data_IF_922146176264
#
_entry.id   IF_922146176264
#
_cell.length_a   1.000
_cell.length_b   1.000
_cell.length_c   1.000
_cell.angle_alpha   90.00
_cell.angle_beta   90.00
_cell.angle_gamma   90.00
#
_symmetry.space_group_name_H-M   'P 1'
#
loop_
_entity.id
_entity.type
_entity.pdbx_description
1 polymer ?
#
# COMPACT_ATOMS: atom_id res chain seq x y z
N UNK A 1 -11.57 22.86 -2.74
CA UNK A 1 -11.14 22.32 -3.62
C UNK A 1 -10.03 21.67 -2.84
N UNK A 2 -8.88 22.28 -2.15
CA UNK A 2 -8.18 22.39 -1.15
C UNK A 2 -8.30 20.76 -0.20
N UNK A 3 -9.70 20.71 0.56
CA UNK A 3 -9.96 19.91 1.25
C UNK A 3 -10.21 18.63 0.84
N UNK A 4 -11.10 18.80 -0.31
CA UNK A 4 -10.95 17.30 -1.71
C UNK A 4 -9.84 16.87 -1.78
N UNK A 5 -8.49 17.42 -2.57
CA UNK A 5 -8.02 16.81 -2.51
C UNK A 5 -6.76 16.08 -1.62
N UNK A 6 -6.84 17.07 -0.54
CA UNK A 6 -6.19 16.04 0.81
C UNK A 6 -7.01 14.60 0.86
N UNK A 7 -8.26 15.01 1.25
CA UNK A 7 -8.94 13.47 1.42
C UNK A 7 -8.99 12.40 0.41
N UNK A 8 -8.81 13.23 -1.17
CA UNK A 8 -8.58 12.13 -1.99
C UNK A 8 -7.96 11.35 -2.06
N UNK A 9 -6.34 11.99 -1.96
CA UNK A 9 -4.96 11.80 -2.20
C UNK A 9 -4.95 10.80 -1.03
N UNK A 10 -5.07 11.20 0.43
CA UNK A 10 -4.43 10.53 1.62
C UNK A 10 -5.59 9.74 1.87
N UNK A 11 -7.11 9.71 1.31
CA UNK A 11 -7.69 8.61 1.34
C UNK A 11 -7.30 7.42 0.80
N UNK A 12 -7.10 7.31 -0.33
CA UNK A 12 -6.68 6.25 -1.37
C UNK A 12 -5.17 6.10 -1.13
N UNK A 13 -4.12 6.52 -0.50
CA UNK A 13 -3.56 6.26 0.21
C UNK A 13 -3.69 5.22 1.35
N UNK A 14 -4.27 5.40 2.56
CA UNK A 14 -4.76 4.47 3.45
C UNK A 14 -5.06 3.22 2.82
N UNK A 15 -6.60 3.50 1.66
CA UNK A 15 -6.97 2.41 0.68
C UNK A 15 -6.20 1.40 0.68
N UNK A 16 -5.17 2.19 -0.13
CA UNK A 16 -4.14 1.33 -0.51
C UNK A 16 -3.20 0.10 0.32
N UNK A 17 -3.39 1.18 1.60
CA UNK A 17 -2.49 0.05 2.34
C UNK A 17 -2.87 -0.81 3.06
N UNK A 18 -4.44 -0.30 3.43
CA UNK A 18 -5.38 -1.47 3.71
C UNK A 18 -6.12 -2.71 2.60
N UNK A 19 -6.36 -2.66 1.76
CA UNK A 19 -6.57 -3.62 0.65
C UNK A 19 -5.41 -4.38 0.18
N UNK A 20 -3.91 -3.49 -0.06
CA UNK A 20 -2.65 -4.56 -0.48
C UNK A 20 -1.96 -5.05 0.88
N UNK A 21 -2.46 -4.66 1.82
CA UNK A 21 -1.81 -5.21 3.09
C UNK A 21 -2.85 -6.32 3.17
N UNK A 22 -3.68 -6.84 3.54
CA UNK A 22 -4.65 -7.92 3.32
C UNK A 22 -4.75 -8.87 1.84
N UNK A 23 -3.97 -8.41 0.96
CA UNK A 23 -4.11 -9.13 -0.32
C UNK A 23 -2.76 -9.80 -0.06
N UNK A 24 -1.78 -9.24 0.05
CA UNK A 24 -0.18 -9.33 1.15
C UNK A 24 -0.30 -10.62 1.64
N UNK A 25 -1.06 -10.55 2.69
CA UNK A 25 -1.44 -11.63 3.60
C UNK A 25 -2.27 -13.09 3.31
N UNK A 26 -3.13 -12.82 2.12
CA UNK A 26 -3.76 -13.87 1.95
C UNK A 26 -2.65 -14.72 0.71
N UNK A 27 -1.89 -13.43 0.08
CA UNK A 27 -1.02 -14.23 -0.55
C UNK A 27 0.34 -14.99 0.17
N UNK A 28 0.78 -14.59 1.00
CA UNK A 28 1.83 -14.84 1.67
C UNK A 28 0.99 -16.31 2.45
N UNK A 29 0.14 -16.50 3.13
CA UNK A 29 -0.81 -17.94 3.51
C UNK A 29 -0.62 -18.51 2.04
N UNK A 30 -1.61 -18.22 1.10
CA UNK A 30 -1.52 -19.70 0.25
C UNK A 30 -0.13 -19.18 -0.28
N UNK A 31 0.94 -18.68 0.01
CA UNK A 31 2.41 -18.96 -0.43
C UNK A 31 2.99 -20.31 0.62
N UNK A 32 2.23 -20.09 1.93
CA UNK A 32 2.96 -21.29 2.45
C UNK A 32 1.82 -22.50 2.29
N UNK A 33 0.73 -22.53 1.82
CA UNK A 33 -0.03 -23.96 1.27
C UNK A 33 0.27 -24.79 0.10
N UNK A 34 0.71 -23.71 -0.59
CA UNK A 34 1.41 -24.05 -2.06
C UNK A 34 2.16 -24.63 -1.77
N UNK A 35 3.39 -24.16 -0.65
CA UNK A 35 4.89 -24.47 -0.54
C UNK A 35 5.04 -26.24 0.07
N UNK A 36 3.92 -26.47 1.33
CA UNK A 36 3.55 -27.84 1.04
C UNK A 36 3.32 -29.26 0.39
N UNK A 37 1.99 -28.24 0.50
CA UNK A 37 0.68 -29.23 -0.72
C UNK A 37 0.82 -29.38 -2.52
N UNK A 38 1.78 -28.23 -2.99
CA UNK A 38 1.57 -28.38 -4.73
C UNK A 38 3.56 -28.36 -4.99
N UNK A 39 4.15 -27.48 -5.17
CA UNK A 39 5.35 -27.22 -5.14
C UNK A 39 6.41 -26.19 -4.07
N UNK A 40 7.51 -26.69 -3.66
CA UNK A 40 8.30 -25.63 -2.93
C UNK A 40 8.61 -24.32 -3.85
N UNK A 41 9.01 -24.36 -5.13
CA UNK A 41 8.99 -23.23 -6.02
C UNK A 41 8.56 -22.08 -5.80
N UNK A 42 7.29 -22.24 -6.74
CA UNK A 42 6.07 -21.59 -6.20
C UNK A 42 5.45 -21.37 -5.06
N UNK A 43 5.31 -21.73 -4.27
CA UNK A 43 5.38 -21.25 -2.96
C UNK A 43 6.22 -20.06 -2.15
N UNK A 44 7.38 -20.45 -2.49
CA UNK A 44 8.60 -19.70 -2.10
C UNK A 44 8.59 -18.66 -3.30
N UNK A 45 7.89 -18.72 -4.11
CA UNK A 45 7.86 -17.49 -5.46
C UNK A 45 6.52 -16.42 -4.78
N UNK A 46 5.57 -17.38 -4.60
CA UNK A 46 4.35 -16.09 -3.89
C UNK A 46 4.81 -15.59 -2.81
N UNK A 47 5.39 -16.40 -1.56
CA UNK A 47 6.15 -15.66 -0.51
C UNK A 47 6.62 -14.64 -0.58
N UNK A 48 7.73 -14.71 -1.43
CA UNK A 48 8.57 -13.37 -1.63
C UNK A 48 8.09 -12.00 -2.19
N UNK A 49 6.82 -12.78 -3.29
CA UNK A 49 6.27 -11.74 -3.77
C UNK A 49 5.35 -10.80 -3.17
N UNK A 50 4.69 -11.86 -1.91
CA UNK A 50 4.11 -10.95 -0.76
C UNK A 50 4.72 -9.92 0.06
N UNK A 51 6.07 -10.45 0.14
CA UNK A 51 6.41 -9.33 0.80
C UNK A 51 7.03 -8.55 -0.21
N UNK A 52 8.16 -8.42 -1.59
CA UNK A 52 8.50 -7.73 -1.90
C UNK A 52 7.09 -6.81 -2.59
N UNK A 53 5.82 -7.39 -2.71
CA UNK A 53 4.42 -6.40 -2.85
C UNK A 53 3.83 -5.63 -1.81
N UNK A 54 4.00 -5.91 -0.26
CA UNK A 54 3.55 -5.14 0.87
C UNK A 54 4.82 -4.11 0.89
N UNK A 55 6.04 -3.99 0.24
CA UNK A 55 7.08 -3.31 0.56
C UNK A 55 6.62 -2.25 -0.72
N UNK A 56 6.29 -2.12 -1.81
CA UNK A 56 5.54 -1.84 -2.59
C UNK A 56 4.28 -0.88 -2.09
N UNK A 57 3.73 -1.46 -1.86
CA UNK A 57 1.98 -0.86 -1.53
C UNK A 57 2.34 0.20 -0.32
N UNK A 58 3.12 -0.23 0.51
CA UNK A 58 3.93 0.77 1.49
C UNK A 58 4.85 2.15 1.01
N UNK A 59 5.65 2.18 0.00
CA UNK A 59 5.85 3.33 -0.61
C UNK A 59 4.81 3.63 -1.36
N UNK A 60 3.94 3.37 -1.86
CA UNK A 60 3.50 3.85 -3.25
C UNK A 60 2.17 4.63 -2.08
N UNK A 61 1.63 4.00 -1.29
CA UNK A 61 0.24 4.75 0.17
C UNK A 61 1.50 5.68 0.61
N UNK A 62 2.28 5.84 1.09
CA UNK A 62 3.31 6.90 1.87
C UNK A 62 3.34 7.54 0.97
N UNK A 63 3.84 7.77 -0.54
CA UNK A 63 3.53 8.73 -1.52
C UNK A 63 2.75 9.67 -2.02
N UNK A 64 0.95 8.97 -1.33
CA UNK A 64 0.07 9.43 -1.71
C UNK A 64 -0.35 10.14 -0.51
N UNK A 65 -0.17 9.80 0.35
CA UNK A 65 -0.44 10.34 2.11
C UNK A 65 0.71 11.84 1.91
N UNK A 66 1.68 11.68 1.73
CA UNK A 66 2.61 12.56 2.03
C UNK A 66 1.96 13.57 0.86
N UNK A 67 1.77 13.29 -0.72
CA UNK A 67 0.84 14.31 -1.59
C UNK A 67 -0.10 14.90 -1.05
N UNK A 68 -0.94 14.16 -0.32
CA UNK A 68 -2.21 14.78 0.39
C UNK A 68 -1.45 16.09 1.19
N UNK A 69 -0.65 15.38 2.66
CA UNK A 69 -0.64 15.86 3.50
C UNK A 69 0.44 17.30 2.81
N UNK A 70 1.62 17.56 1.77
CA UNK A 70 2.11 18.70 1.19
C UNK A 70 1.00 19.55 0.59
N UNK A 71 -0.29 18.83 -0.15
CA UNK A 71 -1.28 19.74 -0.44
C UNK A 71 -2.57 20.75 1.04
N UNK A 72 -1.73 20.06 2.04
CA UNK A 72 -2.55 20.70 3.23
C UNK A 72 -1.56 21.80 3.81
N UNK A 73 -0.18 22.21 3.53
CA UNK A 73 0.91 22.49 4.17
C UNK A 73 0.93 24.01 3.16
N UNK A 74 1.23 23.79 1.82
CA UNK A 74 1.18 25.35 0.61
C UNK A 74 -0.21 26.20 1.49
N UNK A 75 -1.50 25.81 1.34
CA UNK A 75 -2.62 26.53 1.42
C UNK A 75 -2.46 27.13 2.67
N UNK A 76 -1.38 26.74 3.98
CA UNK A 76 -0.97 27.75 4.97
C UNK A 76 -0.79 29.08 4.91
N UNK A 77 0.21 28.68 3.97
CA UNK A 77 1.29 29.84 3.14
C UNK A 77 0.80 31.17 2.36
N UNK A 78 -0.60 30.58 1.78
CA UNK A 78 -1.48 32.11 1.11
C UNK A 78 -2.43 32.27 2.21
N UNK A 79 -2.59 32.11 3.37
CA UNK A 79 -3.60 32.88 4.14
C UNK A 79 -2.54 33.65 5.16
N UNK A 80 -1.33 34.01 5.61
CA UNK A 80 -0.76 35.10 5.88
C UNK A 80 -0.33 36.12 4.81
#
# INVERSE_FOLDING_TARGET
MRAALVMIFSGIGYLLKFIGGFVSVGMFFYGIYTLFFKSIAVGLMLIGGAVVGGWIVQIISGIFIAIGAGAATIGIKDEE
#
